data_IF_741132142077
#
_entry.id   IF_741132142077
#
_cell.length_a   1.000
_cell.length_b   1.000
_cell.length_c   1.000
_cell.angle_alpha   90.00
_cell.angle_beta   90.00
_cell.angle_gamma   90.00
#
_symmetry.space_group_name_H-M   'P 1'
#
loop_
_entity.id
_entity.type
_entity.pdbx_description
1 polymer ?
#
# COMPACT_ATOMS: atom_id res chain seq x y z
N UNK A 1 14.50 32.68 -7.49
CA UNK A 1 14.92 31.57 -6.60
C UNK A 1 13.10 31.52 -5.72
N UNK A 2 12.76 32.62 -5.42
CA UNK A 2 11.72 32.55 -4.92
C UNK A 2 10.48 32.16 -5.50
N UNK A 3 10.14 31.80 -6.94
CA UNK A 3 9.23 31.12 -7.82
C UNK A 3 9.55 29.61 -7.50
N UNK A 4 10.90 29.28 -7.43
CA UNK A 4 11.22 27.54 -7.74
C UNK A 4 11.41 27.28 -6.15
N UNK A 5 11.38 28.02 -5.02
CA UNK A 5 11.16 27.45 -3.68
C UNK A 5 9.40 27.41 -3.05
N UNK A 6 8.76 28.29 -3.89
CA UNK A 6 7.63 27.84 -3.55
C UNK A 6 6.88 27.06 -4.06
N UNK A 7 7.62 26.53 -5.15
CA UNK A 7 6.87 25.30 -6.51
C UNK A 7 7.43 24.18 -5.26
N UNK A 8 8.65 24.33 -4.93
CA UNK A 8 9.44 23.19 -3.65
C UNK A 8 8.63 22.83 -2.64
N UNK A 9 8.00 23.66 -2.41
CA UNK A 9 7.30 23.98 -1.18
C UNK A 9 5.40 23.11 -1.40
N UNK A 10 5.48 23.42 -2.94
CA UNK A 10 4.11 23.12 -2.95
C UNK A 10 4.34 21.29 -3.53
N UNK A 11 5.43 20.76 -3.82
CA UNK A 11 5.87 19.68 -4.17
C UNK A 11 5.72 18.53 -2.78
N UNK A 12 6.62 19.38 -1.85
CA UNK A 12 6.44 19.21 -0.77
C UNK A 12 5.16 18.65 0.12
N UNK A 13 4.27 19.51 0.04
CA UNK A 13 2.75 19.47 0.19
C UNK A 13 2.04 18.13 -0.40
N UNK A 14 2.70 18.10 -1.78
CA UNK A 14 1.72 16.83 -2.67
C UNK A 14 2.63 16.04 -2.11
N UNK A 15 3.76 15.82 -1.85
CA UNK A 15 4.39 14.18 -1.19
C UNK A 15 3.67 14.35 -0.23
N UNK A 16 3.76 14.99 1.09
CA UNK A 16 3.10 14.44 2.53
C UNK A 16 1.54 13.99 1.61
N UNK A 17 0.80 14.25 0.87
CA UNK A 17 -0.49 13.59 0.42
C UNK A 17 0.14 12.29 0.15
N UNK A 18 0.95 12.38 -0.72
CA UNK A 18 1.27 11.05 -1.46
C UNK A 18 1.44 9.94 -0.29
N UNK A 19 2.47 10.22 0.59
CA UNK A 19 2.69 9.30 1.61
C UNK A 19 1.63 8.94 2.39
N UNK A 20 0.85 10.02 2.83
CA UNK A 20 -0.36 9.67 3.62
C UNK A 20 -0.96 8.22 2.71
N UNK A 21 -1.93 8.95 1.46
CA UNK A 21 -2.11 7.70 0.59
C UNK A 21 -1.98 6.38 0.62
N UNK A 22 -0.32 6.22 0.89
CA UNK A 22 0.57 4.83 0.66
C UNK A 22 0.15 4.55 2.00
N UNK A 23 0.52 4.93 3.18
CA UNK A 23 -0.18 4.19 4.71
C UNK A 23 -1.35 3.88 4.88
N UNK A 24 -2.49 5.34 3.98
CA UNK A 24 -3.62 4.07 4.43
C UNK A 24 -4.03 2.81 3.08
N UNK A 25 -3.12 3.36 2.35
CA UNK A 25 -3.30 2.00 1.28
C UNK A 25 -3.16 0.68 2.36
N UNK A 26 -1.83 0.93 2.55
CA UNK A 26 -0.91 -0.18 3.45
C UNK A 26 -1.37 -0.60 4.65
N UNK A 27 -2.17 0.42 5.35
CA UNK A 27 -2.99 -0.41 6.72
C UNK A 27 -4.67 -1.05 5.85
N UNK A 28 -5.12 -0.61 4.83
CA UNK A 28 -6.11 -0.90 4.04
C UNK A 28 -5.92 -2.25 4.16
N UNK A 29 -5.01 -2.81 3.18
CA UNK A 29 -4.51 -4.03 2.67
C UNK A 29 -4.18 -4.75 4.12
N UNK A 30 -3.15 -4.53 4.79
CA UNK A 30 -2.81 -5.37 6.29
C UNK A 30 -4.33 -6.20 6.40
N UNK A 31 -5.72 -5.15 6.82
CA UNK A 31 -6.56 -5.54 7.03
C UNK A 31 -7.16 -6.46 6.79
N UNK A 32 -7.32 -6.30 5.21
CA UNK A 32 -8.19 -7.69 4.56
C UNK A 32 -7.31 -8.48 4.46
N UNK A 33 -6.15 -8.36 4.76
CA UNK A 33 -5.07 -9.62 4.76
C UNK A 33 -5.62 -10.14 6.23
N UNK A 34 -5.55 -9.70 7.34
CA UNK A 34 -5.76 -10.38 8.40
C UNK A 34 -7.06 -11.13 8.51
N UNK A 35 -8.04 -10.34 7.90
CA UNK A 35 -9.34 -10.95 7.74
C UNK A 35 -9.38 -12.59 6.59
N UNK A 36 -8.26 -12.52 5.62
CA UNK A 36 -7.86 -13.54 4.78
C UNK A 36 -7.27 -14.64 5.41
N UNK A 37 -6.58 -13.91 6.49
CA UNK A 37 -5.63 -15.21 7.57
C UNK A 37 -6.53 -15.95 8.53
N UNK A 38 -7.72 -15.10 9.13
CA UNK A 38 -8.73 -15.33 9.59
C UNK A 38 -9.44 -17.19 9.52
N UNK A 39 -10.10 -16.44 8.34
CA UNK A 39 -10.76 -17.40 7.35
C UNK A 39 -9.78 -18.59 7.03
N UNK A 40 -8.42 -18.63 6.28
CA UNK A 40 -7.91 -19.62 6.36
C UNK A 40 -7.19 -20.45 7.74
N UNK A 41 -7.11 -19.36 8.77
CA UNK A 41 -7.08 -20.18 10.36
C UNK A 41 -8.49 -21.13 10.28
N UNK A 42 -9.53 -21.25 9.94
CA UNK A 42 -11.07 -21.41 10.52
C UNK A 42 -10.75 -22.63 9.22
N UNK A 43 -10.50 -22.60 8.11
CA UNK A 43 -10.49 -23.67 6.84
C UNK A 43 -9.70 -24.59 7.69
N UNK A 44 -8.36 -24.41 7.81
CA UNK A 44 -7.34 -25.60 8.53
C UNK A 44 -8.07 -25.86 9.81
N UNK A 45 -8.23 -25.05 10.58
CA UNK A 45 -9.07 -26.05 12.12
C UNK A 45 -10.01 -26.94 11.46
N UNK A 46 -11.04 -26.43 10.79
CA UNK A 46 -11.77 -27.70 10.21
C UNK A 46 -11.28 -28.76 9.33
N UNK A 47 -10.68 -28.67 8.79
CA UNK A 47 -9.57 -29.91 8.21
C UNK A 47 -8.84 -30.39 9.50
N UNK A 48 -8.14 -30.40 10.51
CA UNK A 48 -7.66 -30.84 11.53
C UNK A 48 -9.02 -31.68 12.11
N UNK A 49 -10.27 -31.24 12.25
CA UNK A 49 -11.50 -31.73 12.60
C UNK A 49 -11.53 -33.30 11.90
N UNK A 50 -11.86 -33.17 11.01
CA UNK A 50 -11.34 -33.46 9.85
C UNK A 50 -11.26 -35.37 9.46
N UNK A 51 -9.86 -34.15 9.51
CA UNK A 51 -8.38 -35.83 9.53
C UNK A 51 -8.45 -36.20 10.40
N UNK A 52 -8.61 -35.98 11.93
CA UNK A 52 -8.69 -36.56 13.30
C UNK A 52 -9.69 -37.71 13.18
N UNK A 53 -11.00 -37.49 12.65
CA UNK A 53 -12.55 -38.13 12.79
C UNK A 53 -11.68 -39.05 11.44
N UNK A 54 -11.17 -38.89 10.34
CA UNK A 54 -10.87 -40.18 9.61
C UNK A 54 -9.61 -41.12 10.09
N UNK A 55 -8.74 -40.16 10.90
CA UNK A 55 -7.47 -41.42 11.60
C UNK A 55 -8.25 -41.75 12.63
N UNK A 56 -9.42 -41.66 13.48
CA UNK A 56 -9.98 -42.56 14.38
C UNK A 56 -10.66 -43.77 13.43
N UNK A 57 -11.27 -43.56 12.80
CA UNK A 57 -11.94 -44.26 11.56
C UNK A 57 -11.23 -45.56 11.24
N UNK A 58 -9.84 -44.98 10.95
CA UNK A 58 -9.20 -46.13 10.27
C UNK A 58 -8.31 -47.45 11.34
N UNK A 59 -7.79 -46.12 12.60
CA UNK A 59 -7.42 -46.81 13.85
C UNK A 59 -8.63 -48.08 14.37
N UNK A 60 -9.78 -47.75 14.23
CA UNK A 60 -10.82 -48.88 14.96
C UNK A 60 -10.67 -49.77 14.19
N UNK A 61 -10.90 -49.71 12.45
CA UNK A 61 -10.39 -50.69 11.50
C UNK A 61 -9.49 -51.18 11.31
N UNK A 62 -8.48 -50.83 11.73
CA UNK A 62 -6.91 -51.67 11.58
C UNK A 62 -7.21 -53.02 13.30
N UNK A 63 -7.52 -52.09 14.23
CA UNK A 63 -7.84 -52.84 15.66
C UNK A 63 -8.65 -53.59 15.20
N UNK A 64 -10.04 -53.58 14.78
CA UNK A 64 -10.94 -54.68 14.01
C UNK A 64 -10.36 -55.37 13.16
N UNK A 65 -9.29 -55.58 12.21
CA UNK A 65 -8.24 -56.66 11.63
C UNK A 65 -9.26 -56.37 10.13
N UNK A 66 -9.73 -55.46 10.22
CA UNK A 66 -10.40 -54.97 8.87
C UNK A 66 -9.67 -53.60 8.01
N UNK A 67 -8.76 -53.48 9.02
CA UNK A 67 -7.75 -52.00 8.18
C UNK A 67 -6.58 -52.08 7.55
N UNK A 68 -6.03 -50.93 6.90
CA UNK A 68 -4.68 -51.35 6.19
C UNK A 68 -3.68 -50.12 6.95
N UNK A 69 -2.67 -50.69 7.20
CA UNK A 69 -1.57 -49.35 8.07
C UNK A 69 -1.61 -48.70 7.05
N UNK A 70 -1.48 -48.41 5.84
CA UNK A 70 -1.35 -47.61 4.79
C UNK A 70 -2.37 -46.29 4.51
N UNK A 71 -3.69 -46.48 5.36
CA UNK A 71 -4.67 -45.98 5.92
C UNK A 71 -4.37 -45.04 7.30
N UNK A 72 -4.10 -45.48 7.89
CA UNK A 72 -3.85 -45.27 9.24
C UNK A 72 -2.75 -44.03 8.96
N UNK A 73 -1.38 -44.86 7.84
CA UNK A 73 -0.02 -43.87 8.28
C UNK A 73 -0.43 -42.72 7.10
N UNK A 74 -1.25 -42.71 6.01
CA UNK A 74 -1.97 -41.74 5.03
C UNK A 74 -2.85 -40.40 5.79
N UNK A 75 -4.19 -40.91 6.56
CA UNK A 75 -4.27 -40.18 7.34
C UNK A 75 -3.67 -39.28 8.91
N UNK A 76 -3.18 -39.85 9.36
CA UNK A 76 -1.78 -39.20 10.25
C UNK A 76 -0.91 -38.18 9.70
N UNK A 77 -0.61 -38.77 8.48
CA UNK A 77 0.32 -37.70 7.47
C UNK A 77 -0.88 -36.19 7.41
N UNK A 78 -1.95 -36.55 6.95
CA UNK A 78 -2.74 -35.63 6.59
C UNK A 78 -2.93 -34.62 7.52
N UNK A 79 -3.29 -35.46 8.95
CA UNK A 79 -3.52 -34.58 10.33
C UNK A 79 -2.50 -33.90 10.65
N UNK A 80 -1.04 -34.15 10.41
CA UNK A 80 -0.14 -33.65 10.74
C UNK A 80 0.61 -32.48 10.19
N UNK A 81 0.37 -32.90 9.05
CA UNK A 81 0.64 -31.51 7.94
C UNK A 81 -0.59 -30.43 8.44
N UNK A 82 -1.92 -30.52 8.35
CA UNK A 82 -2.87 -29.68 8.57
C UNK A 82 -2.42 -28.93 10.18
N UNK A 83 -1.86 -29.48 10.92
CA UNK A 83 -2.07 -29.13 12.47
C UNK A 83 -0.61 -27.96 12.28
N UNK A 84 0.44 -28.22 11.46
CA UNK A 84 1.43 -27.95 11.58
C UNK A 84 1.48 -26.45 10.72
N UNK A 85 -0.17 -26.19 10.25
CA UNK A 85 -0.05 -25.16 9.47
C UNK A 85 -1.15 -23.93 10.60
N UNK A 86 -1.81 -24.39 11.35
CA UNK A 86 -2.21 -23.74 12.22
C UNK A 86 -1.40 -22.88 13.24
N UNK A 87 0.18 -22.77 13.93
CA UNK A 87 0.73 -22.20 14.26
C UNK A 87 1.43 -21.25 13.68
N UNK A 88 1.95 -21.84 12.06
CA UNK A 88 2.38 -20.87 10.76
C UNK A 88 1.53 -19.73 10.52
N UNK A 89 -0.24 -20.32 10.66
CA UNK A 89 -1.03 -18.67 10.00
C UNK A 89 -0.65 -17.82 11.08
N UNK A 90 -0.94 -18.49 12.54
CA UNK A 90 -0.99 -17.86 13.85
C UNK A 90 -0.09 -17.10 13.84
N UNK A 91 1.46 -16.92 13.57
CA UNK A 91 2.54 -16.35 13.76
C UNK A 91 2.55 -14.87 12.51
N UNK A 92 1.50 -15.83 11.03
CA UNK A 92 1.63 -14.63 10.31
C UNK A 92 0.33 -13.41 10.47
N UNK A 93 -0.51 -14.20 11.26
CA UNK A 93 -1.43 -13.03 12.11
C UNK A 93 -0.39 -12.34 12.79
N UNK A 94 -0.02 -12.80 13.86
CA UNK A 94 0.57 -11.93 14.84
C UNK A 94 1.51 -11.00 14.34
N UNK A 95 2.70 -11.29 13.53
CA UNK A 95 3.33 -10.67 12.61
C UNK A 95 2.51 -9.17 12.06
N UNK A 96 1.26 -9.55 11.58
CA UNK A 96 0.94 -8.60 10.72
C UNK A 96 0.15 -7.44 11.75
N UNK A 97 -0.55 -7.98 12.95
CA UNK A 97 -1.13 -7.47 13.93
C UNK A 97 -0.06 -6.20 14.29
N UNK A 98 0.91 -6.55 14.68
CA UNK A 98 2.32 -5.89 15.29
C UNK A 98 2.59 -5.03 14.11
N UNK A 99 2.70 -5.34 12.71
CA UNK A 99 2.92 -4.30 11.66
C UNK A 99 1.61 -3.25 11.41
N UNK A 100 0.72 -3.24 11.19
CA UNK A 100 -0.64 -2.51 11.59
C UNK A 100 -0.27 -1.74 12.77
N UNK A 101 -0.08 -2.46 14.02
CA UNK A 101 -0.13 -1.62 15.31
C UNK A 101 1.08 -0.09 14.92
N UNK A 102 2.31 -0.79 14.43
CA UNK A 102 3.04 0.53 14.25
C UNK A 102 2.67 1.31 13.25
N UNK A 103 2.40 0.55 12.08
CA UNK A 103 1.56 1.98 11.16
C UNK A 103 0.29 2.70 11.81
N UNK A 104 0.08 2.46 12.81
CA UNK A 104 -1.45 3.27 13.39
C UNK A 104 -0.68 3.83 14.29
N UNK A 105 0.75 3.86 14.84
CA UNK A 105 1.73 4.58 15.96
C UNK A 105 1.09 4.16 17.17
N UNK A 106 0.95 2.67 17.49
CA UNK A 106 0.39 2.51 18.48
C UNK A 106 1.09 0.94 19.11
N UNK A 107 1.41 0.97 19.93
CA UNK A 107 2.41 -0.16 20.46
C UNK A 107 1.56 -1.99 20.17
N UNK A 108 2.58 -2.94 19.55
CA UNK A 108 1.75 -3.86 19.43
C UNK A 108 0.73 -4.40 20.15
N UNK A 109 -0.46 -4.66 19.08
CA UNK A 109 -1.31 -5.87 20.36
C UNK A 109 -2.10 -6.03 19.10
N UNK A 110 -3.08 -6.91 19.96
CA UNK A 110 -4.71 -7.43 18.77
C UNK A 110 -5.40 -6.18 18.14
N UNK A 111 -5.66 -6.53 17.02
CA UNK A 111 -6.52 -5.49 15.95
C UNK A 111 -7.75 -6.47 15.77
N UNK A 112 -8.76 -5.25 16.55
CA UNK A 112 -10.08 -5.90 16.25
C UNK A 112 -10.93 -5.79 15.18
N UNK A 113 -11.16 -7.01 14.45
CA UNK A 113 -11.78 -7.83 13.35
C UNK A 113 -13.09 -7.78 13.07
N UNK A 114 -13.83 -7.42 12.11
CA UNK A 114 -15.16 -7.29 11.92
C UNK A 114 -15.36 -7.87 10.02
N UNK A 115 -16.31 -8.84 9.79
CA UNK A 115 -17.07 -8.87 8.25
C UNK A 115 -16.08 -9.68 7.59
N UNK A 116 -15.97 -10.04 6.18
CA UNK A 116 -15.38 -10.59 5.27
C UNK A 116 -14.89 -10.55 4.08
N UNK A 117 -13.68 -10.85 3.33
CA UNK A 117 -13.36 -10.28 2.32
C UNK A 117 -13.83 -9.99 1.38
N UNK A 118 -14.83 -11.24 1.08
CA UNK A 118 -15.90 -11.56 0.04
C UNK A 118 -16.82 -11.05 -0.20
N UNK A 119 -17.26 -10.46 1.58
CA UNK A 119 -18.47 -8.86 1.32
C UNK A 119 -18.06 -7.89 0.57
N UNK A 120 -16.75 -7.52 0.97
CA UNK A 120 -15.90 -6.16 0.61
C UNK A 120 -16.05 -6.43 -0.71
N UNK A 121 -15.47 -7.69 -1.41
CA UNK A 121 -14.93 -7.65 -2.80
C UNK A 121 -16.40 -7.18 -3.46
N UNK A 122 -17.32 -7.85 -3.34
CA UNK A 122 -18.76 -7.46 -3.99
C UNK A 122 -19.80 -6.58 -3.78
N UNK A 123 -19.12 -5.89 -2.72
CA UNK A 123 -20.28 -5.17 -2.29
C UNK A 123 -20.32 -3.20 -3.09
N UNK A 124 -18.96 -3.28 -3.25
CA UNK A 124 -18.15 -1.99 -3.81
C UNK A 124 -18.51 -2.25 -5.31
N UNK A 125 -19.09 -1.37 -5.98
CA UNK A 125 -19.36 -1.22 -7.39
C UNK A 125 -18.35 0.29 -7.80
N UNK A 126 -17.84 -0.28 -8.56
CA UNK A 126 -17.09 0.23 -9.45
C UNK A 126 -17.77 1.38 -10.61
N UNK A 127 -17.76 2.31 -10.81
CA UNK A 127 -18.15 2.83 -11.83
C UNK A 127 -17.80 2.71 -13.14
N UNK A 128 -18.13 2.10 -14.39
CA UNK A 128 -17.19 2.18 -15.48
C UNK A 128 -16.75 4.14 -16.24
N UNK A 129 -16.01 3.88 -16.92
CA UNK A 129 -15.57 5.25 -17.95
C UNK A 129 -15.23 6.52 -16.78
N UNK A 130 -14.09 5.85 -16.31
CA UNK A 130 -13.13 6.71 -14.96
C UNK A 130 -12.77 7.86 -16.09
N UNK A 131 -12.56 8.93 -16.14
CA UNK A 131 -11.97 10.14 -16.92
C UNK A 131 -10.36 10.42 -16.69
N UNK A 132 -9.60 10.41 -17.57
CA UNK A 132 -8.22 10.51 -17.29
C UNK A 132 -7.66 11.80 -16.64
N UNK A 133 -8.70 13.03 -16.69
CA UNK A 133 -8.50 13.84 -15.80
C UNK A 133 -8.21 13.41 -14.51
N UNK A 134 -8.65 12.01 -13.69
CA UNK A 134 -8.60 12.21 -12.28
C UNK A 134 -7.22 11.73 -12.28
N UNK A 135 -6.34 11.60 -12.68
CA UNK A 135 -4.77 11.27 -13.15
C UNK A 135 -4.12 13.12 -12.11
N UNK A 136 -5.24 13.85 -12.47
CA UNK A 136 -4.25 14.99 -12.48
C UNK A 136 -4.55 15.31 -10.69
N UNK A 137 -5.37 14.72 -9.36
CA UNK A 137 -6.13 14.65 -8.51
C UNK A 137 -5.06 13.91 -7.80
N UNK A 138 -4.08 13.45 -8.45
CA UNK A 138 -2.97 12.28 -7.59
C UNK A 138 -1.76 13.14 -7.05
N UNK A 139 -1.66 12.84 -5.66
CA UNK A 139 -0.28 13.82 -5.15
C UNK A 139 0.76 13.25 -5.62
N UNK A 140 1.11 12.21 -6.27
CA UNK A 140 2.58 11.86 -6.91
C UNK A 140 3.03 12.53 -8.48
N UNK A 141 1.90 12.67 -9.22
CA UNK A 141 1.52 13.60 -9.88
C UNK A 141 1.88 14.69 -10.25
N UNK A 142 1.37 15.56 -9.11
CA UNK A 142 1.00 16.77 -8.71
C UNK A 142 2.30 17.35 -7.94
N UNK A 143 3.02 15.92 -7.40
CA UNK A 143 4.41 16.41 -6.35
C UNK A 143 5.23 16.58 -8.26
N UNK A 144 5.20 15.62 -8.49
CA UNK A 144 6.45 15.70 -10.28
C UNK A 144 5.92 17.16 -10.76
N UNK A 145 4.67 17.73 -11.39
CA UNK A 145 4.37 18.35 -11.52
C UNK A 145 4.99 20.05 -10.87
N UNK A 146 4.84 20.04 -9.72
CA UNK A 146 5.46 21.12 -9.07
C UNK A 146 7.20 21.09 -8.97
N UNK A 147 7.80 19.95 -8.77
CA UNK A 147 9.14 19.79 -9.50
C UNK A 147 9.78 20.31 -10.80
N UNK A 148 8.76 19.97 -11.42
CA UNK A 148 9.34 20.10 -12.84
C UNK A 148 9.16 21.61 -13.27
N UNK A 149 8.13 22.60 -12.23
CA UNK A 149 7.92 23.81 -12.13
C UNK A 149 9.25 24.32 -11.12
N UNK A 150 9.69 23.99 -10.31
CA UNK A 150 10.93 24.09 -9.63
C UNK A 150 12.08 24.61 -10.11
N UNK A 151 12.43 23.30 -11.47
CA UNK A 151 13.36 23.11 -12.01
C UNK A 151 14.03 24.10 -13.30
N UNK A 152 12.22 24.50 -14.13
CA UNK A 152 12.49 25.35 -14.72
C UNK A 152 12.09 27.15 -14.52
N UNK A 153 12.13 27.37 -12.89
CA UNK A 153 12.21 28.35 -12.50
C UNK A 153 13.64 28.55 -12.04
N UNK A 154 14.67 27.30 -11.71
CA UNK A 154 15.97 27.07 -11.81
C UNK A 154 16.72 27.73 -12.93
N UNK A 155 15.97 27.11 -14.76
CA UNK A 155 16.66 27.91 -15.44
C UNK A 155 16.47 29.16 -15.05
N UNK A 156 15.53 29.94 -14.83
CA UNK A 156 15.29 31.40 -15.08
C UNK A 156 16.34 32.20 -14.46
N UNK A 157 16.70 30.91 -12.87
CA UNK A 157 17.86 31.81 -11.77
C UNK A 157 19.01 31.30 -12.54
N UNK A 158 19.36 30.81 -13.58
CA UNK A 158 20.94 30.78 -14.06
C UNK A 158 20.67 31.87 -15.06
N UNK A 159 19.57 31.92 -16.08
CA UNK A 159 19.78 33.34 -16.74
C UNK A 159 20.17 34.29 -16.10
N UNK A 160 19.12 34.43 -15.04
CA UNK A 160 19.05 35.94 -13.85
C UNK A 160 20.94 36.41 -13.75
N UNK A 161 21.75 35.18 -13.43
CA UNK A 161 22.96 35.22 -12.66
C UNK A 161 23.89 35.53 -14.13
N UNK A 162 23.44 36.40 -15.28
CA UNK A 162 24.51 36.69 -15.99
C UNK A 162 24.32 38.32 -16.25
N UNK A 163 23.38 38.75 -15.34
CA UNK A 163 22.84 40.00 -15.24
C UNK A 163 23.42 40.57 -13.86
N UNK A 164 23.79 41.77 -13.89
CA UNK A 164 24.07 42.57 -12.58
C UNK A 164 23.15 42.74 -11.42
N UNK A 165 23.61 42.49 -9.85
CA UNK A 165 23.03 42.34 -8.91
C UNK A 165 22.56 44.12 -8.55
N UNK A 166 21.54 44.17 -8.11
CA UNK A 166 21.32 46.28 -7.67
C UNK A 166 20.82 45.59 -6.39
N UNK A 167 21.48 45.91 -5.16
CA UNK A 167 21.53 46.03 -3.59
C UNK A 167 21.41 47.09 -2.98
N UNK A 168 20.60 47.42 -2.34
CA UNK A 168 20.55 48.58 -1.80
C UNK A 168 20.40 48.43 -0.12
N UNK A 169 21.23 48.89 0.63
CA UNK A 169 21.95 48.32 2.19
C UNK A 169 21.37 49.77 2.77
N UNK A 170 20.17 50.03 3.93
CA UNK A 170 20.78 51.01 5.15
C UNK A 170 20.91 50.23 6.67
N UNK A 171 22.32 51.10 6.65
CA UNK A 171 22.46 50.91 8.09
C UNK A 171 22.36 51.81 9.30
N UNK A 172 21.51 52.00 10.68
CA UNK A 172 21.53 53.12 11.66
C UNK A 172 21.97 52.32 12.76
N UNK A 173 22.55 52.94 13.32
CA UNK A 173 23.29 52.97 14.76
C UNK A 173 23.46 53.81 15.46
N UNK A 174 24.01 53.63 16.51
CA UNK A 174 24.37 54.66 18.04
C UNK A 174 25.99 53.96 17.62
N UNK A 175 27.39 54.45 17.63
CA UNK A 175 28.45 54.39 17.74
C UNK A 175 28.95 54.99 18.44
N UNK A 176 29.99 54.74 19.65
CA UNK A 176 30.69 55.20 21.07
C UNK A 176 32.11 54.27 20.93
N UNK A 177 32.83 55.68 20.99
CA UNK A 177 34.62 55.24 20.73
C UNK A 177 35.15 54.36 22.31
N UNK A 178 33.83 54.70 23.11
CA UNK A 178 34.08 54.32 24.49
C UNK A 178 33.02 53.84 24.97
N UNK A 179 33.32 52.32 25.36
CA UNK A 179 32.12 51.48 26.15
C UNK A 179 31.89 51.89 27.14
N UNK A 180 32.51 52.94 27.87
CA UNK A 180 32.33 53.51 29.28
C UNK A 180 31.19 54.40 29.21
N UNK A 181 30.69 54.70 28.08
CA UNK A 181 29.96 55.94 27.73
C UNK A 181 29.12 55.79 26.04
N UNK A 182 28.53 54.66 26.42
CA UNK A 182 27.39 54.34 25.22
C UNK A 182 25.86 55.28 25.40
N UNK A 183 25.91 55.92 26.73
CA UNK A 183 25.06 57.08 26.24
C UNK A 183 25.30 58.59 25.64
N UNK A 184 26.21 58.41 25.52
CA UNK A 184 26.72 59.68 24.39
C UNK A 184 26.16 59.26 22.54
N UNK A 185 25.09 59.74 22.81
CA UNK A 185 24.18 59.62 21.73
C UNK A 185 24.73 60.48 20.51
N UNK A 186 25.65 60.17 19.73
CA UNK A 186 26.17 60.42 18.24
C UNK A 186 25.29 58.76 17.67
N UNK A 187 23.71 58.89 16.77
CA UNK A 187 23.50 58.45 15.77
C UNK A 187 23.68 58.62 14.51
N UNK A 188 24.31 57.57 14.23
CA UNK A 188 24.49 57.47 12.48
C UNK A 188 23.70 56.62 11.67
N UNK A 189 23.24 57.39 10.95
CA UNK A 189 22.86 56.47 9.62
C UNK A 189 23.37 56.41 8.30
N UNK A 190 23.48 55.87 7.76
CA UNK A 190 23.94 55.74 6.33
C UNK A 190 23.27 54.92 5.15
N UNK A 191 22.90 55.27 4.12
CA UNK A 191 22.56 54.15 2.75
C UNK A 191 23.37 54.08 1.84
N UNK A 192 23.45 53.11 1.18
CA UNK A 192 24.33 52.91 -0.37
C UNK A 192 23.86 52.05 -1.27
N UNK A 193 24.10 52.41 -2.24
CA UNK A 193 23.26 51.33 -3.57
C UNK A 193 24.81 50.42 -4.06
N UNK A 194 24.71 49.24 -4.49
CA UNK A 194 25.91 48.18 -5.13
C UNK A 194 25.40 48.36 -6.27
N UNK A 195 26.29 47.71 -7.31
CA UNK A 195 25.66 47.35 -8.54
C UNK A 195 27.07 46.66 -8.65
N UNK A 196 26.64 44.95 -8.68
CA UNK A 196 28.16 44.16 -8.96
C UNK A 196 27.30 43.21 -9.84
N UNK A 197 28.03 42.97 -10.99
CA UNK A 197 27.87 41.74 -12.15
C UNK A 197 28.96 41.32 -12.61
N UNK A 198 28.71 39.96 -12.94
CA UNK A 198 29.86 39.50 -13.72
C UNK A 198 30.38 40.11 -15.16
N UNK A 199 31.93 40.14 -14.94
CA UNK A 199 32.61 40.73 -16.61
C UNK A 199 32.73 39.49 -17.34
N UNK A 200 33.50 38.48 -16.49
CA UNK A 200 34.31 37.10 -16.98
C UNK A 200 34.14 36.02 -16.06
N UNK A 201 34.04 35.61 -16.16
CA UNK A 201 33.61 33.76 -15.26
C UNK A 201 34.14 32.43 -15.98
N UNK A 202 35.32 32.95 -17.28
CA UNK A 202 35.78 31.49 -17.99
C UNK A 202 34.71 30.51 -18.39
N UNK A 203 33.54 30.54 -18.90
CA UNK A 203 32.37 30.11 -19.14
C UNK A 203 31.09 29.08 -17.82
N UNK A 204 31.92 29.91 -16.86
CA UNK A 204 30.95 29.12 -15.63
C UNK A 204 29.55 29.27 -15.44
N UNK A 205 29.09 30.44 -15.85
CA UNK A 205 27.52 31.04 -16.22
C UNK A 205 26.95 30.19 -17.15
N UNK A 206 27.50 30.41 -18.37
CA UNK A 206 27.55 29.18 -19.37
C UNK A 206 27.10 28.14 -19.57
N UNK A 207 27.78 26.93 -18.53
CA UNK A 207 28.07 25.91 -18.15
C UNK A 207 26.59 25.37 -16.96
N UNK A 208 26.56 26.36 -15.93
CA UNK A 208 25.58 26.46 -15.08
C UNK A 208 24.01 26.58 -15.65
N UNK A 209 24.33 27.01 -16.96
CA UNK A 209 22.50 27.56 -17.18
C UNK A 209 22.57 26.20 -18.08
N UNK A 210 23.75 25.84 -18.98
CA UNK A 210 23.50 24.17 -19.71
C UNK A 210 22.94 23.03 -18.27
N UNK A 211 23.76 23.26 -17.24
CA UNK A 211 22.96 22.20 -16.21
C UNK A 211 21.88 22.52 -15.84
N UNK A 212 21.42 23.73 -15.57
CA UNK A 212 19.84 23.59 -15.05
C UNK A 212 19.12 23.69 -16.17
N UNK A 213 19.62 23.93 -17.48
CA UNK A 213 18.34 22.85 -18.77
C UNK A 213 18.55 21.88 -18.83
N UNK A 214 19.70 20.93 -18.33
CA UNK A 214 19.29 19.51 -18.17
C UNK A 214 18.73 18.96 -16.88
N UNK A 215 18.75 19.58 -15.91
CA UNK A 215 18.10 19.54 -14.38
C UNK A 215 16.31 19.33 -15.00
N UNK A 216 16.11 20.94 -16.12
CA UNK A 216 14.88 20.65 -16.37
C UNK A 216 14.71 19.74 -17.03
N UNK A 217 15.04 19.07 -17.99
CA UNK A 217 14.92 17.63 -19.25
C UNK A 217 14.75 16.61 -18.02
N UNK A 218 15.41 16.31 -17.56
CA UNK A 218 15.69 15.48 -16.32
C UNK A 218 14.11 15.52 -15.76
N UNK A 219 13.93 16.37 -15.10
CA UNK A 219 12.36 16.77 -14.64
C UNK A 219 11.34 16.38 -15.32
N UNK A 220 11.23 16.71 -16.35
CA UNK A 220 10.04 16.35 -17.36
C UNK A 220 10.00 15.42 -17.74
N UNK A 221 11.06 14.43 -17.75
CA UNK A 221 11.17 13.08 -18.51
C UNK A 221 10.24 12.33 -16.93
N UNK A 222 10.84 12.67 -16.09
CA UNK A 222 10.34 11.96 -14.76
C UNK A 222 8.44 12.40 -14.21
N UNK A 223 8.28 13.45 -14.93
CA UNK A 223 6.59 13.86 -14.87
C UNK A 223 6.13 13.03 -15.67
N UNK A 224 6.43 12.80 -16.74
CA UNK A 224 6.34 12.25 -17.70
C UNK A 224 5.92 10.35 -17.71
N UNK A 225 6.85 9.92 -17.32
CA UNK A 225 7.19 8.73 -16.12
C UNK A 225 6.01 8.55 -14.99
N UNK A 226 6.16 9.55 -14.29
CA UNK A 226 5.03 9.64 -13.55
C UNK A 226 3.52 9.14 -13.90
N UNK A 227 3.27 10.01 -14.79
CA UNK A 227 1.95 9.54 -15.51
C UNK A 227 1.47 8.71 -16.40
N UNK A 228 2.69 8.33 -16.91
CA UNK A 228 2.84 6.92 -17.65
C UNK A 228 2.37 5.62 -16.44
N UNK A 229 3.08 5.62 -15.37
CA UNK A 229 2.88 4.40 -14.36
C UNK A 229 1.23 4.97 -13.91
N UNK A 230 1.22 6.21 -13.77
CA UNK A 230 0.12 5.99 -12.90
C UNK A 230 -1.10 5.84 -13.91
N UNK A 231 -1.67 5.90 -15.52
CA UNK A 231 -2.16 5.79 -16.26
C UNK A 231 -2.48 4.12 -16.30
N UNK A 232 -0.65 3.58 -16.31
CA UNK A 232 -0.52 2.08 -16.46
C UNK A 232 -1.18 1.05 -15.13
N UNK A 233 -1.14 1.74 -13.60
CA UNK A 233 -1.33 1.42 -12.47
C UNK A 233 -3.20 1.29 -12.75
N UNK A 234 -3.97 2.34 -12.80
CA UNK A 234 -5.08 2.05 -13.29
C UNK A 234 -5.75 1.38 -14.22
N UNK A 235 -5.20 0.77 -15.12
CA UNK A 235 -5.28 0.02 -16.17
C UNK A 235 -5.13 -1.24 -15.59
N UNK A 236 -4.19 -1.32 -15.14
CA UNK A 236 -3.85 -2.95 -14.97
C UNK A 236 -4.53 -2.94 -13.19
N UNK A 237 -4.81 -2.16 -12.32
CA UNK A 237 -5.67 -2.34 -11.44
C UNK A 237 -7.32 -2.97 -12.03
N UNK A 238 -7.54 -2.38 -13.07
CA UNK A 238 -9.29 -2.53 -13.62
C UNK A 238 -9.43 -3.75 -14.03
N UNK A 239 -8.69 -3.84 -14.58
CA UNK A 239 -8.21 -5.48 -15.34
C UNK A 239 -8.03 -6.43 -14.51
N UNK A 240 -7.02 -6.33 -13.55
CA UNK A 240 -7.21 -7.50 -12.67
C UNK A 240 -8.29 -7.53 -11.68
N UNK A 241 -8.94 -6.58 -11.19
CA UNK A 241 -10.14 -6.92 -10.71
C UNK A 241 -11.59 -7.12 -11.40
N UNK A 242 -11.74 -7.34 -13.23
CA UNK A 242 -12.47 -7.75 -13.80
C UNK A 242 -11.71 -9.48 -13.99
N UNK A 243 -10.83 -9.53 -14.11
CA UNK A 243 -10.45 -10.96 -14.19
C UNK A 243 -10.42 -11.70 -12.62
N UNK A 244 -10.12 -10.77 -11.60
CA UNK A 244 -10.31 -11.91 -10.67
C UNK A 244 -12.07 -11.93 -9.82
N UNK A 245 -13.41 -11.03 -10.59
CA UNK A 245 -14.10 -11.67 -10.73
C UNK A 245 -14.15 -12.90 -11.28
N UNK A 246 -13.94 -12.71 -11.88
CA UNK A 246 -14.23 -14.29 -13.10
C UNK A 246 -13.67 -15.38 -12.47
N UNK A 247 -12.47 -15.49 -12.15
CA UNK A 247 -11.33 -16.21 -11.33
C UNK A 247 -12.31 -16.81 -9.98
N UNK A 248 -12.59 -15.72 -9.42
CA UNK A 248 -13.26 -16.25 -8.10
C UNK A 248 -15.01 -16.89 -7.83
N UNK A 249 -15.38 -16.90 -9.38
CA UNK A 249 -16.88 -17.62 -9.56
C UNK A 249 -16.37 -18.89 -9.88
N UNK A 250 -15.14 -19.35 -10.80
CA UNK A 250 -14.95 -20.24 -11.32
C UNK A 250 -14.38 -21.38 -10.36
N UNK A 251 -13.32 -20.41 -9.18
CA UNK A 251 -13.24 -21.56 -7.54
C UNK A 251 -14.11 -21.63 -6.81
N UNK A 252 -15.17 -20.78 -6.99
CA UNK A 252 -16.29 -21.16 -6.10
C UNK A 252 -17.36 -22.32 -6.79
N UNK A 253 -17.31 -22.68 -7.86
CA UNK A 253 -17.91 -23.43 -8.75
C UNK A 253 -16.99 -25.31 -8.41
N UNK A 254 -15.79 -24.95 -8.57
CA UNK A 254 -14.78 -26.05 -7.73
C UNK A 254 -15.10 -26.21 -6.86
N UNK A 255 -14.93 -25.41 -5.78
CA UNK A 255 -14.98 -25.73 -3.82
C UNK A 255 -16.45 -26.51 -3.69
N UNK A 256 -17.42 -25.83 -4.59
CA UNK A 256 -19.01 -26.79 -4.50
C UNK A 256 -18.91 -28.05 -4.70
N UNK A 257 -18.43 -28.10 -6.48
CA UNK A 257 -18.26 -29.73 -6.86
C UNK A 257 -16.95 -30.40 -5.37
N UNK A 258 -15.93 -29.91 -4.79
CA UNK A 258 -15.39 -30.33 -4.72
C UNK A 258 -16.00 -31.28 -2.92
N UNK A 259 -16.67 -30.07 -2.16
CA UNK A 259 -18.01 -30.21 -1.05
C UNK A 259 -19.11 -31.24 -1.83
N UNK A 260 -19.28 -31.39 -2.85
CA UNK A 260 -20.01 -32.23 -3.46
C UNK A 260 -19.43 -33.56 -3.61
N UNK A 261 -18.16 -33.87 -3.64
CA UNK A 261 -17.38 -34.81 -3.75
C UNK A 261 -17.09 -35.73 -2.32
N UNK A 262 -16.95 -34.55 -1.76
CA UNK A 262 -16.58 -35.07 -0.07
C UNK A 262 -17.87 -35.77 -0.03
N UNK A 263 -19.40 -35.08 -0.28
CA UNK A 263 -20.37 -35.28 0.88
C UNK A 263 -20.60 -37.19 -0.54
N UNK A 264 -20.85 -37.01 -1.17
CA UNK A 264 -20.92 -38.20 -1.91
C UNK A 264 -19.68 -39.88 -1.71
N UNK A 265 -18.64 -39.16 -1.41
CA UNK A 265 -17.57 -39.97 -1.08
C UNK A 265 -18.12 -40.89 0.20
N UNK A 266 -17.96 -39.87 1.35
CA UNK A 266 -19.05 -40.21 2.81
C UNK A 266 -20.21 -41.23 2.33
N UNK A 267 -21.27 -40.84 1.77
CA UNK A 267 -22.49 -41.46 1.54
C UNK A 267 -22.02 -42.95 0.81
N UNK A 268 -21.41 -43.03 -0.28
CA UNK A 268 -20.53 -44.34 -0.65
C UNK A 268 -20.14 -44.90 0.83
N UNK A 269 -19.21 -44.49 1.41
CA UNK A 269 -18.37 -45.29 2.44
C UNK A 269 -19.66 -45.95 3.23
N UNK A 270 -20.78 -45.21 3.86
CA UNK A 270 -21.56 -45.72 4.94
C UNK A 270 -22.32 -46.66 4.32
N UNK A 271 -22.67 -46.78 2.87
CA UNK A 271 -23.41 -47.62 2.21
C UNK A 271 -22.24 -49.22 2.16
N UNK A 272 -21.19 -49.05 2.09
CA UNK A 272 -20.01 -49.82 1.90
C UNK A 272 -20.24 -50.34 0.52
N UNK A 273 -20.24 -48.73 0.11
CA UNK A 273 -19.49 -49.24 -1.66
C UNK A 273 -18.20 -48.58 -2.30
N UNK A 274 -17.80 -48.29 -1.03
CA UNK A 274 -16.39 -47.65 -1.26
C UNK A 274 -15.88 -47.59 -0.07
N UNK A 275 -14.07 -47.58 -0.36
CA UNK A 275 -13.29 -47.15 0.89
C UNK A 275 -13.33 -45.82 1.42
N UNK A 276 -12.66 -45.74 2.70
CA UNK A 276 -12.86 -44.25 3.17
C UNK A 276 -11.98 -43.53 2.87
N UNK A 277 -11.00 -43.84 2.03
CA UNK A 277 -9.90 -43.32 1.65
C UNK A 277 -9.93 -42.80 0.79
N UNK A 278 -11.37 -42.90 -0.22
CA UNK A 278 -11.93 -41.86 -1.01
C UNK A 278 -12.37 -40.63 -0.75
N UNK A 279 -12.83 -40.57 0.72
CA UNK A 279 -12.95 -39.60 1.56
C UNK A 279 -12.33 -39.06 1.82
N UNK A 280 -10.79 -39.27 2.02
CA UNK A 280 -9.38 -39.12 2.74
C UNK A 280 -8.87 -37.84 1.10
N UNK A 281 -9.16 -38.79 0.25
CA UNK A 281 -8.97 -38.15 -1.23
C UNK A 281 -9.55 -37.20 -1.41
N UNK A 282 -11.04 -36.57 -1.77
CA UNK A 282 -11.72 -35.79 -1.50
C UNK A 282 -11.43 -34.18 -0.36
N UNK A 283 -11.17 -34.70 0.87
CA UNK A 283 -11.27 -33.78 1.93
C UNK A 283 -9.43 -33.27 1.23
N UNK A 284 -8.55 -34.08 1.20
CA UNK A 284 -7.33 -33.21 0.49
C UNK A 284 -7.68 -32.39 -0.47
N UNK A 285 -8.40 -32.22 -1.68
CA UNK A 285 -9.01 -31.74 -2.83
C UNK A 285 -9.28 -29.92 -2.23
N UNK A 286 -10.31 -30.59 -1.35
CA UNK A 286 -11.33 -29.57 -0.64
C UNK A 286 -10.59 -28.26 -0.08
N UNK A 287 -9.79 -29.16 1.29
CA UNK A 287 -9.39 -27.91 1.62
C UNK A 287 -8.28 -27.04 1.23
N UNK A 288 -7.70 -27.01 0.28
CA UNK A 288 -6.35 -26.22 -0.65
C UNK A 288 -7.48 -25.41 -1.21
N UNK A 289 -8.60 -26.04 -1.93
CA UNK A 289 -9.35 -25.14 -2.88
C UNK A 289 -10.05 -24.44 -2.40
N UNK A 290 -10.54 -24.21 -1.04
CA UNK A 290 -11.24 -23.43 0.03
C UNK A 290 -10.21 -22.45 0.35
N UNK A 291 -9.36 -22.70 0.63
CA UNK A 291 -7.80 -21.32 0.81
C UNK A 291 -7.75 -20.81 -0.18
N UNK A 292 -7.18 -21.60 -1.41
CA UNK A 292 -7.23 -20.65 -2.73
C UNK A 292 -8.44 -19.64 -2.86
N UNK A 293 -9.46 -19.62 -2.56
CA UNK A 293 -11.13 -18.99 -3.15
C UNK A 293 -10.60 -18.14 -1.99
N UNK A 294 -10.51 -18.36 -0.54
CA UNK A 294 -10.29 -17.56 0.74
C UNK A 294 -8.90 -16.41 -0.17
N UNK A 295 -8.42 -16.64 -0.63
CA UNK A 295 -7.37 -15.97 -0.65
C UNK A 295 -7.40 -15.08 -2.29
N UNK A 296 -8.21 -15.69 -3.37
CA UNK A 296 -8.96 -14.77 -4.55
C UNK A 296 -9.79 -13.92 -4.01
N UNK A 297 -10.81 -14.22 -3.25
CA UNK A 297 -11.67 -13.19 -2.19
C UNK A 297 -10.90 -11.82 -1.77
N UNK A 298 -9.64 -12.08 -1.11
CA UNK A 298 -8.93 -11.15 -0.41
C UNK A 298 -7.96 -10.45 -1.66
N UNK A 299 -7.55 -11.08 -2.54
CA UNK A 299 -6.94 -10.50 -4.16
C UNK A 299 -8.05 -9.19 -4.63
N UNK A 300 -9.35 -10.00 -5.01
CA UNK A 300 -10.28 -9.14 -5.15
C UNK A 300 -10.92 -7.92 -4.64
N UNK A 301 -10.89 -7.68 -3.30
CA UNK A 301 -11.13 -6.61 -2.06
C UNK A 301 -9.78 -5.67 -2.44
N UNK A 302 -8.95 -6.38 -2.28
CA UNK A 302 -7.42 -5.48 -2.09
C UNK A 302 -7.10 -4.80 -3.75
N UNK A 303 -7.62 -5.19 -4.77
CA UNK A 303 -7.71 -4.50 -5.91
C UNK A 303 -8.92 -2.70 -5.76
N UNK A 304 -10.19 -3.16 -4.54
CA UNK A 304 -10.99 -1.87 -4.43
C UNK A 304 -9.99 -0.69 -3.82
N UNK A 305 -9.12 -1.37 -2.67
CA UNK A 305 -7.71 -0.13 -2.04
C UNK A 305 -7.00 0.09 -3.26
N UNK A 306 -6.21 -0.44 -3.77
CA UNK A 306 -5.63 -0.25 -5.22
C UNK A 306 -6.52 0.85 -6.33
N UNK A 307 -7.52 0.45 -6.41
CA UNK A 307 -8.00 1.50 -7.35
C UNK A 307 -8.43 2.67 -6.42
N UNK A 308 -8.92 2.93 -5.51
CA UNK A 308 -9.08 3.89 -4.63
C UNK A 308 -8.17 4.90 -4.36
N UNK A 309 -6.95 3.92 -4.30
CA UNK A 309 -5.12 4.95 -3.93
C UNK A 309 -4.77 4.84 -6.09
N UNK A 310 -4.91 4.40 -6.94
CA UNK A 310 -4.66 5.03 -8.01
C UNK A 310 -5.62 6.39 -8.42
N UNK A 311 -6.89 6.30 -8.35
CA UNK A 311 -7.60 7.36 -8.74
C UNK A 311 -7.38 8.55 -7.72
N UNK A 312 -6.30 8.34 -6.87
CA UNK A 312 -6.21 9.92 -6.44
C UNK A 312 -6.29 9.81 -4.83
N UNK A 313 -7.42 8.81 -4.65
CA UNK A 313 -8.10 8.91 -3.08
C UNK A 313 -9.16 10.40 -2.93
N UNK A 314 -10.10 10.56 -1.65
CA UNK A 314 -11.06 11.22 -1.75
C UNK A 314 -10.32 12.57 -0.64
N UNK A 315 -9.59 13.45 -1.64
CA UNK A 315 -8.79 14.59 -0.95
C UNK A 315 -9.77 15.77 -0.29
N UNK A 316 -10.62 15.57 -0.44
CA UNK A 316 -12.33 16.26 0.07
C UNK A 316 -12.16 16.44 1.61
N UNK A 317 -10.85 15.72 2.95
CA UNK A 317 -10.68 16.03 3.80
C UNK A 317 -9.85 17.30 4.09
N UNK A 318 -10.94 18.38 4.53
CA UNK A 318 -9.74 19.58 5.24
C UNK A 318 -8.81 19.00 5.79
N UNK A 319 -7.18 19.74 5.80
CA UNK A 319 -6.53 19.53 7.07
C UNK A 319 -6.79 19.69 8.18
N UNK A 320 -7.83 20.07 8.96
CA UNK A 320 -8.34 20.20 10.22
C UNK A 320 -9.15 18.72 11.00
N UNK A 321 -9.54 18.14 9.88
CA UNK A 321 -10.37 16.91 10.55
C UNK A 321 -9.54 15.77 10.50
N UNK A 322 -7.87 15.43 9.83
CA UNK A 322 -7.18 14.79 10.01
C UNK A 322 -6.23 15.93 11.28
N UNK A 323 -5.80 16.30 11.96
CA UNK A 323 -4.99 16.99 13.11
C UNK A 323 -6.44 16.19 14.20
N UNK A 324 -7.58 17.22 13.97
CA UNK A 324 -8.56 16.88 15.09
C UNK A 324 -8.60 15.46 15.98
N UNK A 325 -8.69 14.25 14.88
CA UNK A 325 -8.95 13.22 15.15
C UNK A 325 -10.52 12.31 15.47
N UNK A 326 -10.92 11.27 15.48
CA UNK A 326 -12.47 11.17 15.70
C UNK A 326 -12.98 11.96 16.87
N UNK A 327 -14.71 12.30 16.50
CA UNK A 327 -14.59 12.75 17.90
C UNK A 327 -14.63 11.72 18.74
N UNK A 328 -14.27 12.04 20.40
CA UNK A 328 -14.45 11.55 21.58
C UNK A 328 -15.92 11.05 21.72
N UNK A 329 -16.52 9.42 21.58
CA UNK A 329 -17.59 9.30 22.36
C UNK A 329 -17.55 8.91 23.80
#
# INVERSE_FOLDING_TARGET
>A
MTEAARADYLASEEGQRALMLSLLRQVADSYLQLLQLDEQLAIVQKSVESYSESLRLFDEQLEGQVGDRLQVASAKAALASSQAQIPAIQVQIANLENAVSVLAGRAPGRIRRSGSTRDIAYNVKVPAGIPAYILSRRPDVRQSEYQLRAANAEVGVAIANYFPTISLTAAGGLASADLRHVQGRRGGWGFGTNLTGPLFQAGKLTASEKAAKAEFLAASNDYEQTVLNALAEVSSTLIQRAKLRNITSIQSEAVEAYQTAVKLSFERYRTGLSNYIEVLYAQQNLYPAQIQLSQYYYQHASTLVSLYTALGGGWNMSHKAIMDGPPKR
#
